data_IF_224840125724
#
_entry.id   IF_224840125724
#
_cell.length_a   1.000
_cell.length_b   1.000
_cell.length_c   1.000
_cell.angle_alpha   90.00
_cell.angle_beta   90.00
_cell.angle_gamma   90.00
#
_symmetry.space_group_name_H-M   'P 1'
#
loop_
_entity.id
_entity.type
_entity.pdbx_description
1 polymer ?
#
# COMPACT_ATOMS: atom_id res chain seq x y z
N UNK A 1 -17.80 17.17 21.93
CA UNK A 1 -18.32 16.40 20.85
C UNK A 1 -17.71 15.22 20.50
N UNK A 2 -15.99 15.84 21.14
CA UNK A 2 -14.91 14.34 20.58
C UNK A 2 -14.96 13.04 21.81
N UNK A 3 -16.10 13.29 22.88
CA UNK A 3 -16.32 12.20 23.73
C UNK A 3 -17.17 11.09 23.22
N UNK A 4 -17.93 11.42 22.26
CA UNK A 4 -19.35 10.37 22.81
C UNK A 4 -18.35 9.61 20.85
N UNK A 5 -17.58 9.52 20.38
CA UNK A 5 -17.12 8.66 19.35
C UNK A 5 -16.00 8.00 20.31
N UNK A 6 -15.40 7.66 21.16
CA UNK A 6 -14.81 7.07 22.02
C UNK A 6 -15.29 6.00 22.82
N UNK A 7 -16.70 6.27 22.91
CA UNK A 7 -17.19 5.29 23.56
C UNK A 7 -18.04 4.21 22.57
N UNK A 8 -18.03 4.55 21.33
CA UNK A 8 -18.92 3.68 20.74
C UNK A 8 -17.85 2.34 20.00
N UNK A 9 -16.78 3.06 20.40
CA UNK A 9 -15.60 2.36 19.59
C UNK A 9 -15.23 1.08 20.60
N UNK A 10 -15.90 1.18 21.79
CA UNK A 10 -15.35 0.12 23.05
C UNK A 10 -17.06 -1.15 23.12
N UNK A 11 -18.06 -1.00 22.26
CA UNK A 11 -19.00 -1.71 22.39
C UNK A 11 -18.81 -2.35 21.28
N UNK A 12 -17.71 -3.05 20.61
CA UNK A 12 -18.14 -4.20 19.33
C UNK A 12 -17.64 -5.90 20.19
N UNK A 13 -19.12 -6.20 20.93
CA UNK A 13 -18.77 -7.62 21.35
C UNK A 13 -17.99 -8.43 20.67
N UNK A 14 -17.59 -9.78 20.78
CA UNK A 14 -16.43 -10.23 20.78
C UNK A 14 -17.38 -11.31 19.73
N UNK A 15 -18.62 -11.07 19.18
CA UNK A 15 -18.93 -12.30 19.06
C UNK A 15 -19.20 -12.41 17.60
N UNK A 16 -19.41 -11.34 16.89
CA UNK A 16 -18.97 -10.56 15.70
C UNK A 16 -17.67 -10.64 14.64
N UNK A 17 -16.94 -11.18 14.88
CA UNK A 17 -15.10 -11.29 14.86
C UNK A 17 -15.61 -11.29 12.78
N UNK A 18 -16.37 -10.33 12.22
CA UNK A 18 -15.98 -10.04 10.75
C UNK A 18 -14.52 -9.87 10.60
N UNK A 19 -13.59 -9.57 11.22
CA UNK A 19 -12.53 -8.70 11.11
C UNK A 19 -11.42 -10.34 10.69
N UNK A 20 -11.72 -11.26 11.16
CA UNK A 20 -11.29 -12.70 11.24
C UNK A 20 -10.90 -13.05 9.88
N UNK A 21 -12.27 -12.59 8.99
CA UNK A 21 -12.64 -13.34 7.80
C UNK A 21 -11.50 -12.43 6.88
N UNK A 22 -10.86 -11.34 7.44
CA UNK A 22 -9.79 -10.14 6.45
C UNK A 22 -8.63 -10.02 6.94
N UNK A 23 -8.55 -11.43 8.03
CA UNK A 23 -6.80 -11.42 8.23
C UNK A 23 -5.83 -11.98 7.59
N UNK A 24 -5.24 -11.16 6.67
CA UNK A 24 -3.90 -10.79 6.27
C UNK A 24 -2.97 -12.17 6.72
N UNK A 25 -2.52 -13.52 6.38
CA UNK A 25 -1.59 -14.56 6.68
C UNK A 25 -0.64 -14.94 6.01
N UNK A 26 -0.80 -14.55 4.97
CA UNK A 26 0.36 -14.88 3.76
C UNK A 26 0.43 -13.41 2.84
N UNK A 27 1.44 -13.43 2.25
CA UNK A 27 1.84 -12.56 1.07
C UNK A 27 0.65 -12.73 -0.09
N UNK A 28 0.05 -11.36 -0.29
CA UNK A 28 -0.75 -11.25 -1.73
C UNK A 28 -2.07 -12.26 -0.40
N UNK A 29 -2.35 -12.12 0.27
CA UNK A 29 -3.74 -12.58 1.03
C UNK A 29 -5.00 -11.48 0.52
N UNK A 30 -3.85 -10.00 0.91
CA UNK A 30 -4.90 -8.84 0.94
C UNK A 30 -3.70 -7.52 0.29
N UNK A 31 -4.51 -7.38 -1.02
CA UNK A 31 -3.84 -5.88 -1.48
C UNK A 31 -4.59 -4.86 -1.19
N UNK A 32 -3.69 -4.22 -1.03
CA UNK A 32 -4.14 -3.08 -0.81
C UNK A 32 -3.50 -1.33 -2.16
N UNK A 33 -4.33 -0.34 -2.41
CA UNK A 33 -4.59 0.14 -3.19
C UNK A 33 -5.39 1.39 -3.05
N UNK A 34 -4.39 2.45 -3.38
CA UNK A 34 -4.51 4.01 -3.41
C UNK A 34 -3.87 4.98 -4.17
N UNK A 35 -4.55 5.99 -5.12
CA UNK A 35 -3.95 7.02 -5.79
C UNK A 35 -3.37 7.95 -5.12
N UNK A 36 -2.09 8.52 -5.10
CA UNK A 36 -1.52 9.56 -4.98
C UNK A 36 -1.03 10.67 -5.98
N UNK A 37 -1.86 11.71 -5.71
CA UNK A 37 -1.62 12.84 -6.85
C UNK A 37 -0.32 13.83 -5.93
N UNK A 38 0.77 14.27 -6.86
CA UNK A 38 1.56 15.43 -6.38
C UNK A 38 1.06 16.30 -6.43
N UNK A 39 1.68 17.94 -6.08
CA UNK A 39 0.88 19.00 -5.30
C UNK A 39 0.58 19.51 -7.35
N UNK A 40 -0.77 20.33 -7.42
CA UNK A 40 -1.88 20.26 -8.37
C UNK A 40 -0.91 20.70 -10.09
N UNK A 41 0.40 20.87 -9.94
CA UNK A 41 1.19 21.77 -11.11
C UNK A 41 2.44 20.85 -11.29
N UNK A 42 2.26 19.72 -10.72
CA UNK A 42 3.96 18.91 -11.02
C UNK A 42 3.16 17.89 -11.61
N UNK A 43 3.32 17.91 -12.97
CA UNK A 43 3.30 16.84 -14.16
C UNK A 43 5.23 16.32 -14.26
N UNK A 44 4.87 14.96 -14.57
CA UNK A 44 5.72 14.35 -14.01
C UNK A 44 7.02 14.00 -14.90
N UNK A 45 8.31 13.54 -15.44
CA UNK A 45 9.55 14.17 -16.41
C UNK A 45 8.68 13.31 -17.50
N UNK A 46 7.97 12.34 -17.78
CA UNK A 46 7.11 11.60 -18.74
C UNK A 46 5.63 12.00 -18.65
N UNK A 47 5.22 12.66 -18.13
CA UNK A 47 3.69 13.55 -18.21
C UNK A 47 3.41 13.03 -17.08
N UNK A 48 4.02 11.95 -15.90
CA UNK A 48 2.50 11.72 -14.99
C UNK A 48 1.98 12.72 -13.82
N UNK A 49 1.05 12.34 -14.18
CA UNK A 49 -0.16 13.09 -13.37
C UNK A 49 -0.38 12.85 -11.86
N UNK A 50 -0.23 11.21 -11.68
CA UNK A 50 -0.71 10.54 -10.89
C UNK A 50 0.63 9.28 -10.17
N UNK A 51 0.64 8.66 -9.16
CA UNK A 51 0.93 6.95 -8.96
C UNK A 51 0.15 6.20 -8.38
N UNK A 52 0.34 5.38 -8.71
CA UNK A 52 -0.65 4.47 -7.78
C UNK A 52 0.24 3.16 -6.73
N UNK A 53 -0.46 3.60 -5.55
CA UNK A 53 0.32 3.22 -4.14
C UNK A 53 -0.55 1.38 -4.12
N UNK A 54 0.60 0.63 -4.44
CA UNK A 54 0.13 -0.95 -3.68
C UNK A 54 0.79 -1.14 -2.44
N UNK A 55 0.23 -1.88 -1.86
CA UNK A 55 0.20 -2.42 -0.84
C UNK A 55 0.15 -3.79 -0.36
N UNK A 56 0.80 -4.65 -0.02
CA UNK A 56 0.39 -5.97 1.03
C UNK A 56 0.26 -5.98 2.54
N UNK A 57 -1.35 -6.48 2.79
CA UNK A 57 -1.23 -6.29 4.12
C UNK A 57 -0.36 -6.85 4.84
N UNK A 58 -0.17 -8.03 4.81
CA UNK A 58 1.07 -8.81 5.65
C UNK A 58 1.78 -8.56 5.80
N UNK A 59 2.89 -8.32 4.44
CA UNK A 59 4.22 -8.25 4.93
C UNK A 59 4.70 -6.87 4.80
N UNK A 60 3.78 -5.55 4.47
CA UNK A 60 3.91 -4.39 4.95
C UNK A 60 4.42 -3.96 3.60
N UNK A 61 4.72 -4.80 2.28
CA UNK A 61 6.00 -4.61 1.03
C UNK A 61 4.97 -3.33 0.43
N UNK A 62 5.41 -2.50 0.12
CA UNK A 62 4.57 -1.13 -0.91
C UNK A 62 5.66 -0.73 -1.99
N UNK A 63 4.68 -1.02 -2.96
CA UNK A 63 5.36 0.00 -4.38
C UNK A 63 4.53 1.19 -4.53
N UNK A 64 5.46 1.81 -5.44
CA UNK A 64 4.84 2.95 -6.11
C UNK A 64 4.81 3.03 -7.94
N UNK A 65 3.36 3.36 -8.43
CA UNK A 65 3.63 3.18 -10.02
C UNK A 65 3.05 4.74 -10.42
N UNK A 66 4.07 5.72 -10.98
CA UNK A 66 3.92 6.72 -11.38
C UNK A 66 3.30 6.42 -12.77
N UNK A 67 1.87 7.24 -12.78
CA UNK A 67 1.06 7.24 -13.98
C UNK A 67 1.01 8.12 -14.92
N UNK A 68 0.92 8.55 -15.93
CA UNK A 68 0.51 9.24 -16.94
C UNK A 68 -0.72 9.42 -17.49
N UNK A 69 -1.37 8.11 -17.05
CA UNK A 69 -3.08 8.66 -16.74
C UNK A 69 -3.51 7.29 -15.83
N UNK A 70 -4.81 7.63 -15.65
CA UNK A 70 -5.66 7.08 -14.51
C UNK A 70 -6.76 6.71 -15.13
N UNK A 71 -6.48 5.34 -15.66
CA UNK A 71 -7.04 4.47 -16.21
C UNK A 71 -7.13 3.04 -15.86
N UNK A 72 -8.06 2.06 -16.19
CA UNK A 72 -8.26 0.78 -15.82
C UNK A 72 -6.88 0.07 -16.64
N UNK A 73 -6.56 0.68 -17.79
CA UNK A 73 -5.28 -0.45 -18.35
C UNK A 73 -3.79 -0.38 -17.31
N UNK A 74 -3.57 1.14 -17.28
CA UNK A 74 -2.50 1.54 -16.35
C UNK A 74 -2.53 1.06 -15.13
N UNK A 75 -3.68 0.82 -14.40
CA UNK A 75 -3.94 0.17 -13.33
C UNK A 75 -3.67 -1.47 -13.07
N UNK A 76 -4.38 -1.78 -14.26
CA UNK A 76 -4.03 -3.23 -14.78
C UNK A 76 -2.07 -3.93 -14.73
N UNK A 77 -1.94 -2.77 -15.71
CA UNK A 77 -0.03 -2.85 -15.89
C UNK A 77 0.44 -2.94 -14.49
N UNK A 78 0.55 -2.10 -13.51
CA UNK A 78 0.53 -1.28 -12.48
C UNK A 78 0.54 -2.36 -11.16
N UNK A 79 -0.59 -3.60 -11.09
CA UNK A 79 -1.19 -4.66 -10.21
C UNK A 79 -0.54 -5.72 -11.03
N UNK A 80 -0.34 -6.17 -12.04
CA UNK A 80 -0.09 -6.96 -12.78
C UNK A 80 1.72 -7.29 -12.42
N UNK A 81 2.21 -5.97 -12.52
CA UNK A 81 3.85 -5.69 -11.96
C UNK A 81 3.96 -6.11 -10.55
N UNK A 82 3.05 -5.28 -9.65
CA UNK A 82 3.18 -6.03 -8.52
C UNK A 82 2.90 -7.27 -8.04
N UNK A 83 1.86 -7.92 -9.06
CA UNK A 83 1.64 -9.76 -8.67
C UNK A 83 2.78 -9.94 -8.71
N UNK A 84 3.55 -9.84 -9.52
CA UNK A 84 4.78 -10.51 -10.51
C UNK A 84 4.20 -12.10 -10.35
N UNK A 85 5.24 -12.62 -10.81
CA UNK A 85 5.16 -14.40 -10.50
C UNK A 85 4.09 -14.88 -9.53
N UNK A 86 4.41 -14.23 -8.16
CA UNK A 86 4.19 -14.94 -7.08
C UNK A 86 2.39 -14.77 -6.74
N UNK A 87 2.04 -14.12 -7.10
CA UNK A 87 0.64 -13.92 -7.18
C UNK A 87 -0.08 -14.13 -8.52
N UNK A 88 0.15 -14.29 -9.46
CA UNK A 88 -0.04 -14.99 -10.48
C UNK A 88 -0.90 -16.34 -10.65
N UNK A 89 -1.63 -16.19 -10.70
CA UNK A 89 -2.82 -17.37 -10.47
C UNK A 89 -3.12 -17.86 -8.90
N UNK A 90 -2.73 -16.78 -8.50
CA UNK A 90 -3.06 -16.88 -6.45
C UNK A 90 -4.69 -16.62 -6.68
N UNK A 91 -5.28 -17.81 -6.60
CA UNK A 91 -7.10 -17.63 -5.83
C UNK A 91 -6.97 -16.96 -4.73
N UNK A 92 -8.36 -16.34 -4.65
CA UNK A 92 -8.97 -15.67 -3.45
C UNK A 92 -8.14 -14.73 -2.49
N UNK A 93 -7.38 -13.87 -3.87
CA UNK A 93 -6.30 -12.28 -3.20
C UNK A 93 -7.82 -11.60 -3.03
N UNK A 94 -7.78 -11.08 -1.89
CA UNK A 94 -8.47 -9.64 -1.41
C UNK A 94 -8.14 -8.40 -2.13
N UNK A 95 -8.62 -7.93 -2.72
CA UNK A 95 -8.62 -6.24 -3.00
C UNK A 95 -9.00 -5.33 -2.85
N UNK A 96 -8.61 -4.48 -1.53
CA UNK A 96 -8.82 -3.04 -1.21
C UNK A 96 -8.55 -2.09 -1.52
N UNK A 97 -9.22 -1.07 -2.06
CA UNK A 97 -9.77 0.44 -2.27
C UNK A 97 -10.46 1.33 -2.54
N UNK A 98 -10.29 2.25 -2.78
CA UNK A 98 -11.48 3.13 -2.95
C UNK A 98 -12.39 2.43 -3.82
N UNK A 99 -14.02 2.74 -4.21
CA UNK A 99 -14.78 2.60 -5.01
C UNK A 99 -14.24 3.45 -6.50
N UNK A 100 -13.24 3.58 -6.39
CA UNK A 100 -12.71 3.52 -8.53
C UNK A 100 -13.08 2.57 -8.89
N UNK A 101 -14.29 2.76 -10.44
CA UNK A 101 -14.33 1.88 -11.00
C UNK A 101 -13.08 1.16 -11.52
N UNK A 102 -12.03 2.31 -12.36
CA UNK A 102 -10.86 1.87 -13.19
C UNK A 102 -10.23 1.20 -12.07
N UNK A 103 -9.78 0.81 -10.91
CA UNK A 103 -8.95 0.34 -10.11
C UNK A 103 -9.82 -1.49 -9.45
N UNK A 104 -11.13 -1.02 -9.48
CA UNK A 104 -12.25 -2.64 -9.58
C UNK A 104 -11.75 -3.09 -10.58
N UNK A 105 -11.94 -2.85 -11.52
CA UNK A 105 -11.78 -3.39 -12.94
C UNK A 105 -10.61 -4.20 -13.04
N UNK A 106 -9.37 -3.32 -12.71
CA UNK A 106 -8.37 -3.49 -12.99
C UNK A 106 -8.13 -4.94 -12.14
N UNK A 107 -8.41 -5.16 -10.62
CA UNK A 107 -8.20 -6.12 -9.76
C UNK A 107 -9.17 -7.18 -10.63
N UNK A 108 -10.45 -7.14 -11.30
CA UNK A 108 -11.33 -8.18 -11.80
C UNK A 108 -10.64 -8.94 -12.73
N UNK A 109 -10.06 -8.24 -13.66
CA UNK A 109 -8.80 -8.49 -14.51
C UNK A 109 -8.18 -9.85 -14.27
N UNK A 110 -7.50 -9.50 -13.16
CA UNK A 110 -6.13 -10.14 -12.23
C UNK A 110 -7.04 -11.14 -11.85
N UNK A 111 -8.11 -11.20 -11.85
CA UNK A 111 -8.70 -12.56 -11.01
C UNK A 111 -8.78 -12.52 -9.71
N UNK A 112 -8.52 -11.23 -8.91
CA UNK A 112 -8.34 -10.95 -7.76
C UNK A 112 -10.25 -10.26 -7.14
N UNK A 113 -10.55 -10.52 -5.81
CA UNK A 113 -11.84 -10.32 -5.58
C UNK A 113 -12.02 -8.33 -5.15
N UNK A 114 -12.02 -8.28 -5.79
CA UNK A 114 -12.40 -6.70 -5.35
C UNK A 114 -13.18 -5.84 -3.60
N UNK A 115 -12.93 -5.73 -2.71
CA UNK A 115 -13.38 -5.17 -1.75
C UNK A 115 -13.28 -3.56 -1.38
N UNK A 116 -14.09 -2.99 -2.28
CA UNK A 116 -14.24 -1.60 -2.32
C UNK A 116 -14.49 -0.91 -1.10
N UNK A 117 -14.11 0.01 -0.52
CA UNK A 117 -14.44 0.32 1.17
C UNK A 117 -15.78 0.99 0.85
N UNK A 118 -16.49 0.76 1.52
CA UNK A 118 -17.72 1.57 1.38
C UNK A 118 -17.69 2.88 2.03
N UNK A 119 -18.27 3.88 1.38
CA UNK A 119 -18.74 5.63 1.92
C UNK A 119 -18.90 5.80 3.40
N UNK A 120 -18.63 5.83 4.38
CA UNK A 120 -18.88 6.49 5.61
C UNK A 120 -18.80 4.98 6.43
N UNK A 121 -17.95 4.05 6.44
CA UNK A 121 -17.88 2.78 6.97
C UNK A 121 -16.06 2.93 7.50
N UNK A 122 -15.84 2.77 8.29
CA UNK A 122 -14.44 2.79 9.11
C UNK A 122 -14.08 1.23 9.65
N UNK A 123 -13.27 0.61 9.45
CA UNK A 123 -11.73 1.35 8.65
C UNK A 123 -12.02 1.13 7.19
N UNK A 124 -12.01 2.27 6.55
CA UNK A 124 -11.61 2.51 5.40
C UNK A 124 -10.20 1.90 5.00
N UNK A 125 -9.47 2.18 3.87
CA UNK A 125 -8.30 1.74 3.07
C UNK A 125 -7.31 2.13 3.89
N UNK A 126 -7.39 2.81 5.66
CA UNK A 126 -6.46 3.81 6.50
C UNK A 126 -5.33 3.46 6.31
N UNK A 127 -4.72 1.76 5.57
CA UNK A 127 -3.45 1.40 6.06
C UNK A 127 -2.67 2.36 5.11
N UNK A 128 -3.47 1.64 3.41
CA UNK A 128 -2.73 2.37 2.40
C UNK A 128 -2.93 4.05 2.11
N UNK A 129 -3.78 4.49 3.02
CA UNK A 129 -3.43 5.74 3.43
C UNK A 129 -2.82 6.25 3.91
N UNK A 130 -2.16 5.83 4.71
CA UNK A 130 -1.58 5.94 5.64
C UNK A 130 0.35 5.78 5.41
N UNK A 131 0.17 5.20 4.45
CA UNK A 131 1.47 4.83 3.48
C UNK A 131 1.62 5.94 2.51
N UNK A 132 0.32 6.39 1.82
CA UNK A 132 0.38 6.98 0.50
C UNK A 132 1.23 8.46 1.49
N UNK A 133 0.42 8.61 2.51
CA UNK A 133 0.92 10.17 3.48
C UNK A 133 2.42 10.05 3.60
N UNK A 134 2.75 8.57 4.20
CA UNK A 134 4.33 8.66 4.60
C UNK A 134 5.30 9.21 3.65
N UNK A 135 5.05 8.51 2.42
CA UNK A 135 5.46 8.51 1.40
C UNK A 135 5.70 9.42 0.97
N UNK A 136 4.58 10.62 1.08
CA UNK A 136 4.78 12.20 0.16
C UNK A 136 5.54 12.63 1.54
N UNK A 137 5.62 12.63 2.95
CA UNK A 137 6.29 13.39 3.64
C UNK A 137 7.74 12.85 3.50
N UNK A 138 8.13 12.07 3.49
CA UNK A 138 9.53 10.62 2.83
C UNK A 138 9.76 11.69 1.34
N UNK A 139 9.58 11.59 1.06
CA UNK A 139 10.00 11.93 -0.63
C UNK A 139 10.09 13.14 -1.05
N UNK A 140 9.12 13.97 -0.47
CA UNK A 140 9.19 15.48 -0.57
C UNK A 140 10.48 16.02 0.31
N UNK A 141 10.32 15.92 1.42
CA UNK A 141 12.41 16.51 1.67
C UNK A 141 13.45 15.92 1.33
N UNK A 142 13.40 14.54 0.66
CA UNK A 142 14.37 14.27 -0.48
C UNK A 142 15.07 14.65 -1.56
N UNK A 143 13.33 14.75 -2.03
CA UNK A 143 13.94 15.61 -3.60
C UNK A 143 14.21 17.06 -3.15
N UNK A 144 13.38 18.02 -2.83
CA UNK A 144 14.27 19.10 -2.07
C UNK A 144 15.46 19.61 -1.25
N UNK A 145 15.96 18.20 -1.24
CA UNK A 145 17.51 17.97 -0.30
C UNK A 145 18.36 17.85 -1.29
N UNK A 146 17.85 17.40 -1.93
CA UNK A 146 18.75 17.09 -3.43
C UNK A 146 18.88 17.82 -4.43
N UNK A 147 18.03 18.58 -4.57
CA UNK A 147 18.02 19.81 -5.38
C UNK A 147 17.67 19.87 -6.61
N UNK A 148 17.03 18.33 -7.10
CA UNK A 148 16.83 18.11 -8.20
C UNK A 148 15.70 18.92 -8.70
N UNK A 149 15.08 18.97 -9.61
CA UNK A 149 13.82 19.30 -10.51
C UNK A 149 12.59 19.15 -10.19
N UNK A 150 11.64 19.80 -9.69
CA UNK A 150 10.13 19.28 -9.59
C UNK A 150 9.38 18.00 -10.39
N UNK A 151 10.09 17.84 -11.73
CA UNK A 151 9.36 17.11 -12.49
C UNK A 151 9.94 15.54 -12.12
N UNK A 152 11.28 15.44 -11.40
CA UNK A 152 11.68 14.05 -10.75
C UNK A 152 11.12 13.57 -9.61
N UNK A 153 9.78 13.82 -9.33
CA UNK A 153 9.07 13.81 -8.21
C UNK A 153 8.58 12.09 -8.71
N UNK A 154 8.69 11.54 -9.82
CA UNK A 154 8.20 10.06 -9.95
C UNK A 154 9.61 9.21 -9.24
N UNK A 155 10.24 9.51 -9.06
CA UNK A 155 11.86 8.77 -9.20
C UNK A 155 11.91 9.15 -7.55
N UNK A 156 11.75 10.06 -6.90
CA UNK A 156 11.60 10.18 -5.64
C UNK A 156 10.65 9.73 -4.44
N UNK A 157 9.52 9.42 -5.34
CA UNK A 157 8.06 8.23 -4.31
C UNK A 157 8.36 6.82 -5.05
N UNK A 158 8.96 6.71 -6.41
CA UNK A 158 9.50 5.25 -6.01
C UNK A 158 10.34 4.77 -5.36
N UNK A 159 11.68 5.19 -5.24
CA UNK A 159 12.98 5.30 -4.38
C UNK A 159 12.52 5.29 -2.60
N UNK A 160 11.44 6.03 -2.52
CA UNK A 160 10.75 5.97 -1.21
C UNK A 160 9.80 4.65 -0.62
N UNK A 161 9.09 4.96 -1.36
CA UNK A 161 8.27 3.32 -1.30
C UNK A 161 9.40 2.12 -1.13
N UNK A 162 10.42 2.20 -2.26
CA UNK A 162 11.47 0.48 -2.37
C UNK A 162 12.19 0.84 -1.19
N UNK A 163 13.01 2.08 -0.56
CA UNK A 163 13.63 1.96 1.30
C UNK A 163 12.50 1.76 1.92
N UNK A 164 11.27 2.41 1.77
CA UNK A 164 10.40 1.39 3.19
C UNK A 164 10.19 0.06 2.99
N UNK A 165 9.83 0.03 1.83
CA UNK A 165 9.84 -1.85 1.41
C UNK A 165 11.66 -2.40 2.04
N UNK A 166 12.48 -2.49 1.74
CA UNK A 166 13.51 -2.91 1.54
C UNK A 166 14.47 -2.22 3.52
N UNK A 167 14.05 -1.56 3.87
CA UNK A 167 14.80 -0.79 5.02
C UNK A 167 13.93 -0.43 6.09
N UNK A 168 12.55 -0.40 5.63
CA UNK A 168 11.53 0.20 6.78
C UNK A 168 11.12 -1.16 7.35
N UNK A 169 10.79 -0.87 8.56
CA UNK A 169 10.20 -1.05 9.71
C UNK A 169 9.11 -2.31 9.44
N UNK A 170 8.82 -3.19 8.87
CA UNK A 170 7.86 -4.17 9.21
C UNK A 170 8.46 -4.80 9.75
N UNK A 171 7.03 -5.04 10.72
CA UNK A 171 7.27 -5.69 12.29
C UNK A 171 7.65 -7.14 12.47
N UNK A 172 7.23 -7.62 11.50
CA UNK A 172 7.44 -8.98 10.22
C UNK A 172 8.63 -9.19 10.01
N UNK A 173 8.96 -8.78 9.03
CA UNK A 173 10.30 -8.76 8.87
C UNK A 173 11.64 -8.65 9.85
N UNK A 174 11.10 -7.49 10.93
CA UNK A 174 11.96 -7.35 11.89
C UNK A 174 11.88 -8.80 12.67
N UNK A 175 11.09 -8.60 13.00
CA UNK A 175 10.77 -9.85 13.99
C UNK A 175 11.97 -11.33 13.68
N UNK A 176 11.60 -11.55 12.71
CA UNK A 176 12.32 -12.53 11.14
C UNK A 176 14.08 -12.24 11.33
N UNK A 177 14.56 -11.35 11.13
CA UNK A 177 15.92 -10.43 11.33
C UNK A 177 16.37 -10.28 12.79
N UNK A 178 15.08 -10.43 13.81
CA UNK A 178 16.09 -10.40 15.05
C UNK A 178 16.39 -11.76 15.38
N UNK A 179 15.88 -12.63 14.87
CA UNK A 179 15.95 -13.98 15.14
C UNK A 179 16.78 -14.38 14.62
N UNK A 180 17.02 -14.52 13.41
CA UNK A 180 18.34 -14.76 12.69
C UNK A 180 19.52 -13.94 13.48
N UNK A 181 19.42 -12.94 13.60
CA UNK A 181 20.80 -12.42 14.54
C UNK A 181 21.02 -12.80 15.46
N UNK A 182 19.77 -13.07 16.51
CA UNK A 182 20.08 -14.03 17.99
C UNK A 182 20.82 -15.04 17.84
N UNK A 183 20.05 -16.17 16.42
CA UNK A 183 20.85 -16.85 16.49
C UNK A 183 22.54 -17.40 16.22
N UNK A 184 22.62 -16.22 15.07
CA UNK A 184 24.25 -15.69 14.57
C UNK A 184 25.27 -15.87 15.43
N UNK A 185 24.66 -15.03 17.04
CA UNK A 185 24.95 -14.63 18.19
C UNK A 185 25.32 -15.77 19.21
N UNK A 186 24.58 -16.73 19.05
CA UNK A 186 24.37 -18.23 20.07
C UNK A 186 24.87 -19.30 19.43
N UNK A 187 25.31 -19.30 18.19
CA UNK A 187 26.43 -20.40 17.39
C UNK A 187 27.52 -20.31 17.68
N UNK A 188 27.83 -19.54 18.34
CA UNK A 188 29.77 -19.33 18.98
C UNK A 188 29.98 -19.07 20.59
N UNK A 189 29.43 -20.61 20.82
CA UNK A 189 30.03 -20.96 22.44
C UNK A 189 31.03 -22.58 22.46
#
# INVERSE_FOLDING_TARGET
>A
MLKRYCKRARQIDDEDDDRLIHRATTFGDIIEADHMFPSQEAKGLSDEQSALVVRDRFSGAVLVYPQSERNEQANYESLRHFAGKYLSGKKGVLFVSDNARELTGAASRLGWIPDPSVPGYWPHNANCEREVRAIKELARPAHVAAGFHRKLWPLFVDFTAKARTFFGLNPVLRHERGTETAELKTGQG
#
